data_IF_012390083275
#
_entry.id   IF_012390083275
#
_cell.length_a   1.000
_cell.length_b   1.000
_cell.length_c   1.000
_cell.angle_alpha   90.00
_cell.angle_beta   90.00
_cell.angle_gamma   90.00
#
_symmetry.space_group_name_H-M   'P 1'
#
loop_
_entity.id
_entity.type
_entity.pdbx_description
1 polymer ?
#
# COMPACT_ATOMS: atom_id res chain seq x y z
N UNK A 1 24.31 -55.87 -21.84
CA UNK A 1 25.36 -55.85 -20.97
C UNK A 1 26.44 -55.65 -21.38
N UNK A 2 27.23 -54.26 -21.84
CA UNK A 2 28.50 -53.72 -21.67
C UNK A 2 28.65 -52.44 -21.26
N UNK A 3 29.93 -53.10 -20.39
CA UNK A 3 30.92 -52.30 -19.69
C UNK A 3 31.70 -51.22 -20.22
N UNK A 4 31.34 -49.88 -20.19
CA UNK A 4 31.90 -48.86 -20.49
C UNK A 4 33.35 -48.40 -19.45
N UNK A 5 34.71 -48.03 -19.22
CA UNK A 5 35.29 -47.63 -18.41
C UNK A 5 35.62 -46.15 -18.07
N UNK A 6 35.88 -45.52 -16.96
CA UNK A 6 36.20 -44.34 -16.16
C UNK A 6 37.37 -43.88 -17.11
N UNK A 7 38.12 -43.64 -18.09
CA UNK A 7 39.48 -42.60 -18.20
C UNK A 7 39.26 -41.20 -17.64
N UNK A 8 40.16 -40.84 -16.48
CA UNK A 8 40.59 -40.12 -15.62
C UNK A 8 41.73 -38.74 -16.48
N UNK A 9 40.76 -37.67 -17.17
CA UNK A 9 41.97 -36.57 -17.66
C UNK A 9 42.11 -35.52 -16.68
N UNK A 10 43.82 -35.83 -16.47
CA UNK A 10 44.60 -35.07 -15.88
C UNK A 10 44.53 -33.29 -16.33
N UNK A 11 43.89 -32.57 -15.88
CA UNK A 11 44.11 -31.20 -16.11
C UNK A 11 45.24 -30.39 -15.40
N UNK A 12 46.24 -29.63 -16.91
CA UNK A 12 47.60 -29.04 -16.14
C UNK A 12 47.39 -27.59 -15.84
N UNK A 13 48.22 -27.59 -14.45
CA UNK A 13 47.93 -26.09 -13.89
C UNK A 13 49.19 -25.48 -14.88
N UNK A 14 48.51 -23.62 -15.14
CA UNK A 14 49.29 -22.86 -15.94
C UNK A 14 49.84 -22.00 -14.41
N UNK A 15 50.91 -21.49 -14.39
CA UNK A 15 50.93 -20.07 -13.85
C UNK A 15 51.14 -18.99 -14.23
N UNK A 16 49.91 -17.98 -13.72
CA UNK A 16 50.34 -16.95 -14.09
C UNK A 16 50.61 -15.35 -12.87
N UNK A 17 51.60 -14.93 -13.25
CA UNK A 17 52.04 -14.06 -12.02
C UNK A 17 51.47 -12.59 -12.31
N UNK A 18 51.29 -11.81 -11.33
CA UNK A 18 51.13 -10.22 -11.01
C UNK A 18 50.38 -8.89 -11.68
N UNK A 19 49.40 -8.55 -10.95
CA UNK A 19 49.25 -7.19 -10.43
C UNK A 19 48.62 -6.62 -9.45
N UNK A 20 49.59 -5.48 -9.02
CA UNK A 20 49.03 -4.92 -7.48
C UNK A 20 47.60 -3.74 -7.95
N UNK A 21 46.51 -3.69 -7.41
CA UNK A 21 45.99 -2.55 -7.04
C UNK A 21 45.39 -2.42 -5.71
N UNK A 22 46.34 -1.54 -4.49
CA UNK A 22 45.88 -1.54 -3.42
C UNK A 22 44.41 -0.05 -3.71
N UNK A 23 43.76 -0.19 -3.41
CA UNK A 23 42.31 0.41 -3.11
C UNK A 23 42.03 0.90 -1.96
N UNK A 24 42.82 1.90 -1.62
CA UNK A 24 42.40 3.09 -0.48
C UNK A 24 41.05 3.35 -0.66
N UNK A 25 40.10 2.37 0.00
CA UNK A 25 38.65 3.26 0.02
C UNK A 25 38.48 3.56 1.50
N UNK A 26 38.91 5.27 1.38
CA UNK A 26 38.22 6.31 2.26
C UNK A 26 36.92 5.48 3.15
N UNK A 27 36.97 6.01 4.41
CA UNK A 27 35.90 5.58 5.35
C UNK A 27 35.16 6.72 5.28
N UNK A 28 34.34 6.57 4.60
CA UNK A 28 33.15 7.40 4.07
C UNK A 28 32.56 7.72 6.08
N UNK A 29 32.45 8.69 7.17
CA UNK A 29 31.93 8.84 7.71
C UNK A 29 30.92 9.61 7.39
N UNK A 30 29.21 8.61 7.45
CA UNK A 30 28.35 9.30 6.70
C UNK A 30 28.24 10.13 8.56
N UNK A 31 27.47 10.99 8.41
CA UNK A 31 26.77 12.14 9.66
C UNK A 31 25.74 11.32 9.95
N UNK A 32 25.63 10.23 11.18
CA UNK A 32 24.50 9.70 11.53
C UNK A 32 23.91 10.84 12.25
N UNK A 33 23.06 11.77 11.86
CA UNK A 33 22.72 12.69 12.73
C UNK A 33 20.93 12.13 13.14
N UNK A 34 20.94 11.77 14.52
CA UNK A 34 20.28 11.96 15.38
C UNK A 34 19.20 10.86 15.75
N UNK A 35 19.52 9.58 15.63
CA UNK A 35 18.73 8.37 16.05
C UNK A 35 18.84 8.56 17.74
N UNK A 36 18.29 9.31 18.16
CA UNK A 36 17.74 9.63 19.84
C UNK A 36 17.45 7.77 20.13
N UNK A 37 18.71 7.78 21.08
CA UNK A 37 18.64 6.87 22.18
C UNK A 37 16.97 6.87 22.86
N UNK A 38 16.43 6.02 22.99
CA UNK A 38 15.08 6.41 23.88
C UNK A 38 14.91 4.76 24.31
N UNK A 39 15.35 4.30 25.02
CA UNK A 39 15.14 3.22 25.79
C UNK A 39 13.89 3.50 26.62
N UNK A 40 12.90 3.02 26.39
CA UNK A 40 12.16 3.09 27.24
C UNK A 40 10.73 4.02 26.27
N UNK A 41 10.53 4.51 25.12
CA UNK A 41 9.26 4.20 24.41
C UNK A 41 8.96 3.41 23.69
N UNK A 42 7.81 2.91 24.07
CA UNK A 42 7.04 1.55 23.03
C UNK A 42 7.22 2.44 21.38
N UNK A 43 8.21 1.84 20.91
CA UNK A 43 8.03 2.31 19.13
C UNK A 43 6.17 1.84 18.82
N UNK A 44 6.08 3.14 18.68
CA UNK A 44 4.63 3.08 18.35
C UNK A 44 4.38 2.89 16.66
N UNK A 45 4.16 1.73 16.34
CA UNK A 45 4.12 1.61 14.85
C UNK A 45 3.09 2.28 14.09
N UNK A 46 3.54 2.92 13.12
CA UNK A 46 2.53 3.84 12.02
C UNK A 46 1.49 2.84 11.47
N UNK A 47 0.50 3.72 10.33
CA UNK A 47 -0.39 3.17 9.76
C UNK A 47 -0.36 3.60 8.17
N UNK A 48 -0.38 3.07 7.37
CA UNK A 48 -0.64 4.09 6.16
C UNK A 48 -0.42 5.30 5.94
N UNK A 49 -1.18 6.41 6.75
CA UNK A 49 -1.60 7.43 6.96
C UNK A 49 -0.47 7.88 7.57
N UNK A 50 0.93 7.45 8.35
CA UNK A 50 1.46 7.90 9.81
C UNK A 50 1.19 8.28 10.95
N UNK A 51 0.05 7.64 10.99
CA UNK A 51 -1.03 7.90 12.48
C UNK A 51 -0.64 6.85 13.35
N UNK A 52 -0.68 6.52 14.58
CA UNK A 52 -0.49 5.43 15.05
C UNK A 52 -1.55 4.18 15.08
N UNK A 53 -0.47 2.95 14.69
CA UNK A 53 -1.33 1.98 14.40
C UNK A 53 -2.30 1.26 15.17
N UNK A 54 -3.72 0.82 14.43
CA UNK A 54 -4.85 0.77 15.72
C UNK A 54 -4.72 -0.78 15.86
N UNK A 55 -5.49 -0.97 16.89
CA UNK A 55 -6.12 -2.48 17.11
C UNK A 55 -7.11 -2.68 16.10
N UNK A 56 -6.71 -4.30 15.51
CA UNK A 56 -7.65 -4.72 14.70
C UNK A 56 -8.61 -5.98 15.17
N UNK A 57 -8.01 -7.41 15.33
CA UNK A 57 -8.51 -8.55 16.35
C UNK A 57 -7.75 -8.70 17.01
N UNK A 58 -8.58 -9.87 17.74
CA UNK A 58 -7.32 -10.63 18.80
C UNK A 58 -7.10 -11.62 18.35
N UNK A 59 -5.67 -11.97 18.58
CA UNK A 59 -4.84 -12.92 18.12
C UNK A 59 -4.39 -13.47 16.62
N UNK A 60 -5.01 -11.68 16.29
CA UNK A 60 -3.99 -12.05 14.32
C UNK A 60 -2.48 -10.90 14.90
N UNK A 61 -2.01 -10.77 13.77
CA UNK A 61 -0.64 -10.03 13.69
C UNK A 61 0.63 -11.04 14.05
N UNK A 62 1.31 -10.95 13.34
CA UNK A 62 2.72 -11.40 13.17
C UNK A 62 2.88 -11.97 14.64
N UNK A 63 3.30 -10.72 15.81
CA UNK A 63 3.39 -11.04 17.05
C UNK A 63 2.18 -11.33 18.03
N UNK A 64 1.05 -11.61 17.44
CA UNK A 64 -0.29 -12.07 18.06
C UNK A 64 -0.58 -11.15 19.00
N UNK A 65 -0.57 -9.93 19.00
CA UNK A 65 -1.01 -8.74 19.63
C UNK A 65 -2.19 -8.11 19.63
N UNK A 66 -2.25 -8.87 18.13
CA UNK A 66 -3.95 -8.05 17.75
C UNK A 66 -3.74 -6.60 16.46
N UNK A 67 -2.50 -6.51 16.28
CA UNK A 67 -2.18 -5.79 15.34
C UNK A 67 -1.40 -6.28 14.46
N UNK A 68 -1.51 -5.30 12.63
CA UNK A 68 -0.48 -6.16 11.80
C UNK A 68 0.85 -4.85 11.90
N UNK A 69 1.06 -5.22 13.27
CA UNK A 69 2.71 -4.57 13.20
C UNK A 69 4.00 -5.33 12.66
N UNK A 70 4.87 -5.13 12.20
CA UNK A 70 6.12 -5.42 11.38
C UNK A 70 6.95 -5.33 12.01
N UNK A 71 7.95 -6.01 12.71
CA UNK A 71 9.30 -5.68 12.91
C UNK A 71 10.48 -6.58 11.84
N UNK A 72 11.60 -6.35 12.37
CA UNK A 72 12.68 -7.11 11.39
C UNK A 72 12.41 -7.94 11.16
N UNK A 73 12.07 -9.46 12.28
CA UNK A 73 11.50 -10.79 12.08
C UNK A 73 10.54 -11.02 10.42
N UNK A 74 9.70 -10.38 10.47
CA UNK A 74 8.41 -10.61 10.26
C UNK A 74 8.93 -10.42 8.17
N UNK A 75 9.51 -11.33 8.08
CA UNK A 75 10.10 -11.51 6.57
C UNK A 75 8.86 -11.42 5.62
N UNK A 76 7.44 -11.85 5.90
CA UNK A 76 6.64 -12.21 4.97
C UNK A 76 5.68 -11.10 5.66
N UNK A 77 6.16 -9.67 6.12
CA UNK A 77 5.42 -8.78 5.90
C UNK A 77 3.92 -8.35 6.55
N UNK A 78 3.63 -8.58 7.75
CA UNK A 78 1.99 -8.85 7.71
C UNK A 78 1.23 -7.76 8.17
N UNK A 79 1.60 -6.68 7.19
CA UNK A 79 1.18 -5.64 7.20
C UNK A 79 -0.49 -4.97 7.04
N UNK A 80 -0.66 -5.85 6.34
CA UNK A 80 -2.21 -5.50 5.55
C UNK A 80 -3.32 -5.96 6.81
N UNK A 81 -4.16 -4.96 7.42
CA UNK A 81 -4.95 -5.19 7.99
C UNK A 81 -6.38 -5.35 7.26
N UNK A 82 -6.86 -6.92 6.94
CA UNK A 82 -7.92 -7.08 6.10
C UNK A 82 -9.16 -8.17 6.53
N UNK A 83 -10.39 -8.14 5.99
CA UNK A 83 -11.50 -9.02 6.39
C UNK A 83 -11.04 -10.00 4.81
N UNK A 84 -11.09 -11.16 5.65
CA UNK A 84 -10.85 -12.04 4.51
C UNK A 84 -12.00 -12.83 3.74
N UNK A 85 -12.02 -13.50 2.79
CA UNK A 85 -13.91 -13.51 1.95
C UNK A 85 -13.06 -15.18 1.94
N UNK A 86 -14.21 -15.98 1.32
CA UNK A 86 -14.02 -17.31 0.96
C UNK A 86 -13.54 -17.39 -0.33
N UNK A 87 -13.73 -16.79 -1.11
CA UNK A 87 -13.33 -16.53 -2.40
C UNK A 87 -11.75 -16.30 -2.12
N UNK A 88 -11.00 -15.21 -1.39
CA UNK A 88 -9.92 -15.24 -1.52
C UNK A 88 -8.51 -16.45 -0.36
N UNK A 89 -9.89 -16.88 0.49
CA UNK A 89 -9.31 -18.36 0.91
C UNK A 89 -8.89 -19.23 0.00
N UNK A 90 -9.93 -19.70 -0.64
CA UNK A 90 -9.70 -20.81 -1.89
C UNK A 90 -8.70 -20.09 -2.76
N UNK A 91 -8.62 -18.46 -3.25
CA UNK A 91 -7.40 -18.50 -3.66
C UNK A 91 -6.00 -18.92 -3.35
N UNK A 92 -6.20 -17.97 -2.04
CA UNK A 92 -4.64 -18.42 -1.70
C UNK A 92 -4.25 -19.54 -0.79
N UNK A 93 -5.22 -20.67 -1.08
CA UNK A 93 -4.67 -22.19 -0.76
C UNK A 93 -4.40 -22.45 -2.23
N UNK A 94 -4.96 -22.19 -3.26
CA UNK A 94 -4.39 -22.47 -4.72
C UNK A 94 -2.74 -21.74 -4.96
N UNK A 95 -2.74 -21.38 -4.11
CA UNK A 95 -1.55 -20.11 -4.64
C UNK A 95 -0.20 -21.18 -3.25
N UNK A 96 -0.27 -21.80 -2.68
CA UNK A 96 0.24 -22.62 -1.48
C UNK A 96 0.46 -21.89 -0.35
N UNK A 97 -0.64 -21.21 -0.01
CA UNK A 97 -0.87 -20.73 1.79
C UNK A 97 -2.44 -20.61 1.89
N UNK A 98 -2.56 -21.91 2.67
CA UNK A 98 -3.69 -22.44 3.11
C UNK A 98 -4.35 -22.37 4.51
N UNK A 99 -4.73 -20.49 4.65
CA UNK A 99 -5.49 -20.03 5.83
C UNK A 99 -6.36 -20.65 6.30
N UNK A 100 -6.97 -21.75 5.34
CA UNK A 100 -8.05 -22.15 6.72
C UNK A 100 -7.33 -23.22 7.67
N UNK A 101 -6.36 -23.73 7.06
CA UNK A 101 -5.28 -24.82 8.29
C UNK A 101 -5.80 -23.91 9.64
N UNK A 102 -5.37 -22.66 9.61
CA UNK A 102 -5.28 -22.31 11.04
C UNK A 102 -6.58 -21.41 11.46
N UNK A 103 -7.73 -22.41 10.99
CA UNK A 103 -8.67 -22.04 11.37
C UNK A 103 -9.60 -20.81 10.98
N UNK A 104 -9.02 -20.20 9.44
CA UNK A 104 -9.68 -18.62 9.36
C UNK A 104 -11.07 -19.50 8.28
N UNK A 105 -11.95 -18.51 8.09
CA UNK A 105 -13.35 -18.38 7.64
C UNK A 105 -13.45 -16.87 7.02
N UNK A 106 -14.76 -16.81 6.01
CA UNK A 106 -15.19 -15.92 5.19
C UNK A 106 -14.85 -15.05 6.30
N UNK A 107 -15.34 -13.72 6.43
CA UNK A 107 -15.40 -12.52 7.61
C UNK A 107 -14.82 -12.34 8.70
N UNK A 108 -13.80 -12.95 8.44
CA UNK A 108 -12.60 -13.31 9.83
C UNK A 108 -11.36 -11.62 9.54
N UNK A 109 -11.14 -11.20 10.62
CA UNK A 109 -10.33 -9.93 10.25
C UNK A 109 -8.76 -10.47 10.59
N UNK A 110 -7.89 -10.50 9.71
CA UNK A 110 -6.97 -11.00 9.62
C UNK A 110 -5.57 -9.94 9.09
N UNK A 111 -4.26 -10.16 9.57
CA UNK A 111 -3.14 -9.28 9.30
C UNK A 111 -2.40 -10.59 8.13
N UNK A 112 -2.68 -9.71 6.98
CA UNK A 112 -1.97 -10.76 5.89
C UNK A 112 -0.62 -10.21 5.23
N UNK A 113 0.06 -10.72 4.90
CA UNK A 113 1.29 -10.91 3.87
C UNK A 113 0.83 -9.87 2.90
N UNK A 114 1.89 -8.51 2.50
CA UNK A 114 1.60 -7.46 2.10
C UNK A 114 2.11 -8.15 0.68
N UNK A 115 2.60 -9.56 -0.07
CA UNK A 115 2.81 -9.95 -1.15
C UNK A 115 1.79 -10.45 -1.12
N UNK A 116 1.11 -11.39 -0.42
CA UNK A 116 -0.34 -12.62 -0.87
C UNK A 116 -1.45 -11.64 -1.40
N UNK A 117 -1.70 -10.58 -0.48
CA UNK A 117 -2.99 -9.49 -1.04
C UNK A 117 -2.50 -8.88 -2.01
N UNK A 118 -1.37 -8.07 -2.29
CA UNK A 118 -0.81 -7.54 -3.60
C UNK A 118 -1.62 -9.00 -4.65
N UNK A 119 -0.88 -10.37 -4.71
CA UNK A 119 -1.10 -11.24 -5.58
C UNK A 119 -2.63 -11.58 -6.01
N UNK A 120 -3.43 -11.42 -4.80
CA UNK A 120 -5.11 -11.59 -5.05
C UNK A 120 -5.53 -10.42 -5.70
N UNK A 121 -5.02 -9.34 -5.06
CA UNK A 121 -5.40 -7.90 -6.45
C UNK A 121 -5.17 -8.14 -7.45
N UNK A 122 -3.66 -8.54 -8.00
CA UNK A 122 -3.31 -8.85 -9.40
C UNK A 122 -3.98 -9.79 -10.08
N UNK A 123 -4.21 -10.52 -9.74
CA UNK A 123 -5.49 -11.78 -10.04
C UNK A 123 -6.71 -11.42 -10.07
N UNK A 124 -7.22 -10.39 -9.12
CA UNK A 124 -8.54 -9.94 -9.97
C UNK A 124 -8.85 -9.13 -10.94
N UNK A 125 -7.85 -8.23 -11.37
CA UNK A 125 -7.79 -7.72 -12.74
C UNK A 125 -8.37 -8.84 -13.96
N UNK A 126 -7.88 -10.16 -13.76
CA UNK A 126 -8.71 -11.18 -14.98
C UNK A 126 -9.62 -11.80 -14.40
N UNK A 127 -10.32 -11.68 -13.43
CA UNK A 127 -11.30 -12.26 -12.42
C UNK A 127 -12.66 -11.25 -12.67
N UNK A 128 -13.73 -11.82 -12.84
CA UNK A 128 -15.55 -11.23 -12.71
C UNK A 128 -15.62 -11.61 -11.04
N UNK A 129 -14.61 -12.22 -9.64
CA UNK A 129 -15.10 -11.75 -8.65
C UNK A 129 -14.93 -11.19 -7.86
N UNK A 130 -15.51 -10.15 -7.65
CA UNK A 130 -15.65 -9.38 -6.81
C UNK A 130 -15.22 -9.23 -5.17
N UNK A 131 -15.04 -10.32 -4.56
CA UNK A 131 -14.66 -11.01 -3.47
C UNK A 131 -13.46 -11.50 -3.10
N UNK A 132 -12.54 -11.75 -4.99
CA UNK A 132 -11.27 -12.69 -4.56
C UNK A 132 -10.03 -11.31 -3.82
N UNK A 133 -10.70 -9.99 -3.53
CA UNK A 133 -9.69 -9.01 -3.19
C UNK A 133 -10.43 -8.98 -1.63
N UNK A 134 -9.41 -8.99 -0.55
CA UNK A 134 -10.03 -8.66 0.91
C UNK A 134 -10.12 -7.14 1.09
N UNK A 135 -10.81 -6.66 1.89
CA UNK A 135 -11.55 -5.44 2.20
C UNK A 135 -10.25 -4.92 3.25
N UNK A 136 -9.94 -4.31 3.04
CA UNK A 136 -8.78 -3.48 3.94
C UNK A 136 -8.83 -1.93 4.76
N UNK A 137 -8.62 -2.70 6.20
CA UNK A 137 -8.48 -1.72 7.47
C UNK A 137 -7.52 -0.33 7.32
N UNK A 138 -7.69 0.58 6.77
CA UNK A 138 -6.69 1.16 6.76
C UNK A 138 -5.94 2.23 7.89
N UNK A 139 -6.85 2.37 8.78
CA UNK A 139 -6.32 2.78 10.45
C UNK A 139 -5.37 1.62 11.27
N UNK A 140 -5.73 0.43 10.38
CA UNK A 140 -4.86 -1.02 11.15
C UNK A 140 -3.81 -1.31 10.40
N UNK A 141 -3.98 -0.97 9.25
CA UNK A 141 -2.98 -0.97 7.93
C UNK A 141 -1.67 -0.55 8.22
N UNK A 142 -0.36 -1.42 8.71
CA UNK A 142 0.77 -0.55 8.92
C UNK A 142 1.90 0.00 7.89
N UNK A 143 2.75 1.11 8.06
CA UNK A 143 3.02 1.71 6.80
C UNK A 143 4.04 0.98 5.83
N UNK A 144 4.72 -0.32 6.44
CA UNK A 144 5.18 -1.04 5.28
C UNK A 144 4.75 -1.97 4.56
N UNK A 145 3.06 -1.83 4.36
CA UNK A 145 2.64 -2.12 3.51
C UNK A 145 2.43 -1.58 1.87
N UNK A 146 3.04 -0.23 2.14
CA UNK A 146 3.55 0.84 1.11
C UNK A 146 4.75 -0.03 0.65
N UNK A 147 5.25 -0.07 0.97
CA UNK A 147 6.87 -1.03 0.65
C UNK A 147 6.33 -2.01 -1.10
N UNK A 148 5.30 -3.11 -0.99
CA UNK A 148 4.76 -3.74 -2.27
C UNK A 148 3.59 -3.04 -3.13
N UNK A 149 2.54 -2.19 -2.06
CA UNK A 149 1.34 -2.25 -2.78
C UNK A 149 1.52 -0.29 -2.51
N UNK A 150 0.45 0.18 -3.45
CA UNK A 150 0.11 1.75 -3.61
C UNK A 150 -0.91 1.86 -2.59
N UNK A 151 -0.65 3.38 -1.75
CA UNK A 151 -1.69 3.93 -1.33
C UNK A 151 -2.85 4.07 -1.82
N UNK A 152 -3.31 4.13 -3.14
CA UNK A 152 -4.40 4.46 -4.03
C UNK A 152 -5.37 2.96 -3.90
N UNK A 153 -4.31 1.48 -4.36
CA UNK A 153 -5.01 0.44 -4.20
C UNK A 153 -5.37 -0.05 -3.06
N UNK A 154 -4.71 -0.04 -1.80
CA UNK A 154 -4.90 -0.04 -0.67
C UNK A 154 -6.40 0.73 -0.85
N UNK A 155 -6.96 2.45 -0.95
CA UNK A 155 -8.13 2.78 -0.26
C UNK A 155 -9.04 2.32 -1.63
N UNK A 156 -8.80 2.13 -2.88
CA UNK A 156 -9.75 0.98 -3.69
C UNK A 156 -9.93 0.53 -2.95
N UNK A 157 -9.36 -0.60 -2.07
CA UNK A 157 -10.40 -2.06 -1.23
C UNK A 157 -10.34 -1.56 0.13
N UNK A 158 -10.65 -0.10 0.32
CA UNK A 158 -10.91 0.23 1.90
C UNK A 158 -12.49 -0.39 2.08
N UNK A 159 -12.13 -0.94 3.26
CA UNK A 159 -13.56 -0.79 4.02
C UNK A 159 -14.45 0.00 4.41
N UNK A 160 -15.97 0.48 4.01
CA UNK A 160 -16.46 1.38 4.35
C UNK A 160 -16.62 1.99 5.72
N UNK A 161 -15.99 2.23 6.52
CA UNK A 161 -16.03 3.20 8.09
C UNK A 161 -14.64 3.72 7.63
N UNK A 162 -13.68 3.48 6.66
CA UNK A 162 -12.45 4.11 6.32
C UNK A 162 -12.79 4.26 4.65
N UNK A 163 -13.44 3.97 3.96
CA UNK A 163 -13.66 4.89 2.88
C UNK A 163 -14.78 5.82 3.03
N UNK A 164 -14.96 6.26 3.63
CA UNK A 164 -15.75 7.98 3.62
C UNK A 164 -14.37 8.31 4.67
N UNK A 165 -13.88 8.15 5.72
CA UNK A 165 -12.75 8.98 6.18
C UNK A 165 -11.71 9.16 5.10
N UNK A 166 -11.13 8.38 3.83
CA UNK A 166 -10.41 8.52 2.88
C UNK A 166 -10.60 9.27 2.41
N UNK A 167 -11.48 9.92 1.98
CA UNK A 167 -12.11 10.87 0.99
C UNK A 167 -11.94 12.26 1.25
N UNK A 168 -11.61 12.33 2.71
CA UNK A 168 -11.73 14.01 3.07
C UNK A 168 -10.03 14.05 2.88
N UNK A 169 -9.35 13.35 2.29
CA UNK A 169 -8.11 13.95 2.85
C UNK A 169 -7.41 14.21 1.32
N UNK A 170 -7.00 15.74 1.23
CA UNK A 170 -6.36 16.53 0.49
C UNK A 170 -5.27 16.14 -0.48
N UNK A 171 -5.82 15.15 -1.46
CA UNK A 171 -4.64 14.75 -2.41
C UNK A 171 -3.57 16.06 -2.44
N UNK A 172 -2.44 15.75 -2.02
CA UNK A 172 -0.87 16.59 -2.10
C UNK A 172 -0.96 17.17 -3.89
N UNK A 173 -1.67 18.00 -4.24
CA UNK A 173 -1.33 18.30 -5.86
C UNK A 173 -0.21 18.64 -5.52
N UNK A 174 1.28 18.18 -5.56
CA UNK A 174 2.26 18.71 -6.49
C UNK A 174 1.68 20.08 -7.63
N UNK A 175 2.78 21.19 -7.29
CA UNK A 175 2.57 22.32 -7.60
C UNK A 175 2.47 22.70 -9.06
N UNK A 176 1.39 23.50 -8.95
CA UNK A 176 1.30 24.35 -10.55
C UNK A 176 1.87 26.28 -10.53
N UNK A 177 2.43 26.02 -11.17
CA UNK A 177 3.31 27.25 -11.35
C UNK A 177 2.69 28.47 -12.24
N UNK A 178 1.84 28.76 -11.80
CA UNK A 178 1.34 30.34 -12.52
C UNK A 178 2.40 31.32 -12.05
N UNK A 179 2.27 32.77 -13.56
CA UNK A 179 2.23 34.26 -13.01
C UNK A 179 1.19 34.35 -14.34
N UNK A 180 0.67 35.88 -13.43
CA UNK A 180 0.34 36.70 -13.87
C UNK A 180 -0.29 37.44 -15.12
N UNK A 181 -1.29 37.60 -15.06
CA UNK A 181 -2.00 38.67 -16.70
C UNK A 181 -3.60 39.40 -16.39
N UNK A 182 -3.30 40.43 -15.52
CA UNK A 182 -4.72 40.87 -15.96
C UNK A 182 -4.95 41.62 -17.23
N UNK A 183 -5.90 42.14 -17.58
CA UNK A 183 -6.17 43.29 -18.74
C UNK A 183 -7.63 43.72 -18.36
N UNK A 184 -7.46 44.64 -17.61
CA UNK A 184 -8.55 45.66 -17.77
C UNK A 184 -8.75 46.81 -18.82
N UNK A 185 -10.29 46.18 -19.34
CA UNK A 185 -10.88 47.58 -20.48
C UNK A 185 -12.18 47.18 -20.92
N UNK A 186 -13.09 47.51 -21.03
CA UNK A 186 -13.86 49.26 -21.26
C UNK A 186 -15.07 48.93 -21.43
N UNK A 187 -15.72 49.96 -21.48
CA UNK A 187 -16.99 50.85 -21.58
C UNK A 187 -17.44 50.37 -22.25
N UNK A 188 -19.06 50.35 -22.89
CA UNK A 188 -19.86 51.35 -23.90
C UNK A 188 -21.42 50.47 -23.86
N UNK A 189 -22.83 51.53 -23.08
CA UNK A 189 -24.10 52.34 -23.33
C UNK A 189 -24.69 51.23 -24.66
N UNK A 190 -26.08 51.23 -24.67
CA UNK A 190 -26.96 52.21 -23.94
C UNK A 190 -28.39 51.28 -24.82
N UNK A 191 -29.73 52.44 -24.36
CA UNK A 191 -30.83 51.91 -24.76
C UNK A 191 -31.72 51.27 -24.39
N UNK A 192 -33.03 50.65 -23.53
CA UNK A 192 -34.29 51.80 -23.67
C UNK A 192 -34.81 50.48 -25.29
N UNK A 193 -36.20 50.40 -25.20
CA UNK A 193 -37.40 50.52 -24.17
C UNK A 193 -38.61 49.09 -24.86
N UNK A 194 -39.59 49.38 -23.73
CA UNK A 194 -40.85 48.90 -24.25
C UNK A 194 -40.97 47.21 -23.94
N UNK A 195 -42.00 46.41 -23.31
CA UNK A 195 -43.40 47.12 -23.09
C UNK A 195 -44.51 46.23 -21.99
N UNK A 196 -45.66 46.54 -22.01
CA UNK A 196 -46.50 46.42 -21.05
C UNK A 196 -47.34 45.03 -21.24
N UNK A 197 -47.62 44.56 -19.91
CA UNK A 197 -49.14 43.48 -20.00
C UNK A 197 -48.99 42.24 -19.04
N UNK A 198 -49.64 43.22 -17.64
CA UNK A 198 -51.06 42.64 -17.68
C UNK A 198 -51.36 41.41 -17.24
N UNK A 199 -51.56 40.61 -16.39
CA UNK A 199 -52.67 40.01 -15.88
C UNK A 199 -52.16 39.45 -14.34
N UNK A 200 -53.57 39.37 -13.48
CA UNK A 200 -53.83 39.60 -12.26
C UNK A 200 -54.62 38.10 -12.01
N UNK A 201 -54.59 36.84 -11.18
CA UNK A 201 -54.98 36.49 -10.41
C UNK A 201 -54.58 35.79 -9.43
N UNK A 202 -55.41 36.32 -8.24
CA UNK A 202 -56.31 35.95 -7.27
C UNK A 202 -56.18 34.33 -7.34
N UNK A 203 -56.16 33.80 -6.16
CA UNK A 203 -56.37 34.34 -4.89
C UNK A 203 -57.54 33.49 -4.52
N UNK A 204 -57.39 31.61 -3.97
CA UNK A 204 -58.48 31.04 -3.85
C UNK A 204 -58.90 31.24 -2.21
N UNK A 205 -59.95 31.90 -1.76
CA UNK A 205 -61.03 31.00 0.11
C UNK A 205 -62.37 30.91 -0.87
#
# INVERSE_FOLDING_TARGET
MHSVSITRRQIFRSPVLSNLKTYSTTRVKMANEGRSDSFGKAHKSLNVFNKPLGQFAKGTGFYRNGQCDVGPEDTGNHSVAATVTDSFLDFSASRGNNLRGIGLTGGKKWCLCASRWKEAMEAAKNSKDENLVPKVHLHATHERALDAISLEDLKKYAAEPEAANASTVPQSRKGNNLPGGVPTKERTELAGTDEMTGSRQRGNY
#
